data_IF_806168316879
#
_entry.id   IF_806168316879
#
_cell.length_a   1.000
_cell.length_b   1.000
_cell.length_c   1.000
_cell.angle_alpha   90.00
_cell.angle_beta   90.00
_cell.angle_gamma   90.00
#
_symmetry.space_group_name_H-M   'P 1'
#
loop_
_entity.id
_entity.type
_entity.pdbx_description
1 polymer ?
#
# COMPACT_ATOMS: atom_id res chain seq x y z
N UNK A 1 -26.92 22.62 -24.56
CA UNK A 1 -25.37 22.40 -24.49
C UNK A 1 -24.98 22.97 -25.84
N UNK A 2 -24.25 23.80 -26.51
CA UNK A 2 -23.64 23.19 -27.84
C UNK A 2 -22.31 22.15 -28.03
N UNK A 3 -22.48 21.23 -29.05
CA UNK A 3 -21.50 19.71 -29.45
C UNK A 3 -20.02 20.41 -28.90
N UNK A 4 -19.77 21.57 -29.26
CA UNK A 4 -18.08 22.12 -28.95
C UNK A 4 -17.94 22.04 -27.02
N UNK A 5 -19.30 22.46 -26.58
CA UNK A 5 -19.20 22.49 -25.14
C UNK A 5 -18.94 21.11 -24.46
N UNK A 6 -20.14 19.88 -25.04
CA UNK A 6 -19.79 18.49 -24.83
C UNK A 6 -19.05 17.94 -25.23
N UNK A 7 -17.71 18.10 -26.39
CA UNK A 7 -16.69 17.84 -26.47
C UNK A 7 -15.40 18.01 -25.21
N UNK A 8 -15.64 19.60 -24.98
CA UNK A 8 -14.88 19.72 -23.78
C UNK A 8 -14.75 19.35 -22.75
N UNK A 9 -15.74 19.22 -22.17
CA UNK A 9 -16.41 18.83 -20.89
C UNK A 9 -15.70 17.09 -20.80
N UNK A 10 -16.20 16.32 -21.79
CA UNK A 10 -15.69 14.80 -22.33
C UNK A 10 -14.30 14.70 -22.01
N UNK A 11 -13.40 15.88 -22.52
CA UNK A 11 -11.70 15.91 -22.62
C UNK A 11 -11.36 16.41 -21.31
N UNK A 12 -12.12 16.96 -20.71
CA UNK A 12 -11.90 16.97 -19.27
C UNK A 12 -11.98 15.94 -18.43
N UNK A 13 -13.02 15.37 -18.22
CA UNK A 13 -13.33 14.19 -17.26
C UNK A 13 -12.11 12.91 -17.72
N UNK A 14 -12.07 13.18 -18.85
CA UNK A 14 -11.25 12.11 -19.23
C UNK A 14 -9.38 12.24 -18.75
N UNK A 15 -9.03 13.85 -19.05
CA UNK A 15 -7.70 13.63 -18.18
C UNK A 15 -7.99 13.30 -16.74
N UNK A 16 -8.89 14.00 -16.09
CA UNK A 16 -9.20 13.93 -14.63
C UNK A 16 -8.92 12.23 -13.92
N UNK A 17 -9.83 11.64 -14.65
CA UNK A 17 -9.89 10.11 -14.90
C UNK A 17 -8.23 9.47 -15.36
N UNK A 18 -7.65 9.73 -16.20
CA UNK A 18 -6.36 9.49 -16.28
C UNK A 18 -5.08 9.51 -15.31
N UNK A 19 -5.50 10.80 -15.22
CA UNK A 19 -4.69 11.73 -13.64
C UNK A 19 -4.88 10.70 -12.54
N UNK A 20 -6.19 10.43 -11.90
CA UNK A 20 -6.81 9.93 -10.63
C UNK A 20 -6.38 8.43 -10.94
N UNK A 21 -6.46 7.61 -12.28
CA UNK A 21 -5.95 6.08 -12.70
C UNK A 21 -4.29 5.66 -12.02
N UNK A 22 -3.51 6.84 -12.74
CA UNK A 22 -2.51 6.80 -13.03
C UNK A 22 -1.25 7.11 -11.69
N UNK A 23 -2.64 7.64 -10.87
CA UNK A 23 -1.58 8.23 -9.65
C UNK A 23 -1.84 7.07 -8.91
N UNK A 24 -3.14 6.10 -8.66
CA UNK A 24 -3.61 4.78 -8.11
C UNK A 24 -2.48 4.31 -8.76
N UNK A 25 -2.55 3.88 -9.79
CA UNK A 25 -1.46 2.79 -10.74
C UNK A 25 -0.07 3.21 -10.35
N UNK A 26 0.68 3.76 -9.86
CA UNK A 26 2.14 4.11 -9.74
C UNK A 26 2.34 4.32 -8.00
N UNK A 27 1.13 4.29 -7.33
CA UNK A 27 1.53 3.98 -5.79
C UNK A 27 1.90 2.31 -5.13
N UNK A 28 2.83 2.73 -4.50
CA UNK A 28 3.99 1.90 -3.85
C UNK A 28 3.03 0.94 -3.14
N UNK A 29 3.05 -0.47 -3.19
CA UNK A 29 2.14 -1.41 -2.76
C UNK A 29 3.20 -2.74 -2.34
N UNK A 30 2.30 -3.18 -1.06
CA UNK A 30 3.04 -4.49 -0.59
C UNK A 30 2.47 -5.41 -2.12
N UNK A 31 3.35 -6.80 -2.11
CA UNK A 31 2.74 -7.86 -3.10
C UNK A 31 1.84 -8.33 -2.35
N UNK A 32 0.94 -8.95 -3.12
CA UNK A 32 -0.18 -9.72 -2.29
C UNK A 32 0.39 -11.12 -1.68
N UNK A 33 1.23 -11.46 -2.55
CA UNK A 33 1.91 -13.31 -2.32
C UNK A 33 2.84 -13.20 -1.15
N UNK A 34 3.21 -12.09 -0.61
CA UNK A 34 3.76 -12.01 0.58
C UNK A 34 3.22 -11.63 1.95
N UNK A 35 2.97 -13.36 3.10
CA UNK A 35 2.47 -13.17 4.42
C UNK A 35 3.19 -12.89 5.06
N UNK A 36 3.16 -12.18 5.83
CA UNK A 36 4.04 -12.13 7.09
C UNK A 36 3.42 -12.57 8.31
N UNK A 37 3.63 -13.74 9.45
CA UNK A 37 2.87 -13.57 10.82
C UNK A 37 3.63 -12.99 11.58
N UNK A 38 3.38 -12.24 12.21
CA UNK A 38 3.93 -11.65 13.81
C UNK A 38 3.47 -11.70 15.02
N UNK A 39 4.36 -12.41 15.92
CA UNK A 39 4.43 -13.01 17.30
C UNK A 39 4.79 -11.60 18.20
N UNK A 40 3.70 -11.06 19.16
CA UNK A 40 4.42 -10.21 20.08
C UNK A 40 3.86 -10.56 21.36
N UNK A 41 4.83 -9.62 22.55
CA UNK A 41 3.66 -10.03 23.87
C UNK A 41 2.94 -8.89 24.28
N UNK A 42 1.83 -8.80 24.45
CA UNK A 42 1.23 -7.80 24.70
C UNK A 42 1.14 -7.36 26.31
N UNK A 43 0.20 -5.70 26.15
CA UNK A 43 -0.65 -5.49 27.35
C UNK A 43 -1.89 -6.49 27.67
N UNK A 44 -2.47 -5.89 29.11
CA UNK A 44 -3.41 -6.83 29.82
C UNK A 44 -4.70 -6.21 28.31
N UNK A 45 -4.50 -5.10 27.95
CA UNK A 45 -5.45 -4.75 27.00
C UNK A 45 -5.37 -5.36 24.97
N UNK A 46 -4.19 -5.84 24.84
CA UNK A 46 -3.86 -6.49 23.93
C UNK A 46 -3.06 -5.82 23.23
N UNK A 47 -2.52 -4.48 23.75
CA UNK A 47 -1.63 -3.99 22.89
C UNK A 47 -0.07 -4.04 22.50
N UNK A 48 0.27 -4.45 21.57
CA UNK A 48 1.70 -5.15 21.90
C UNK A 48 2.74 -4.43 22.16
N UNK A 49 3.80 -4.89 22.82
CA UNK A 49 4.71 -4.55 23.76
C UNK A 49 6.30 -4.43 23.10
N UNK A 50 6.99 -2.94 22.74
CA UNK A 50 7.74 -3.20 21.92
C UNK A 50 9.34 -3.39 22.80
N UNK A 51 10.49 -3.49 22.34
CA UNK A 51 11.83 -3.57 23.30
C UNK A 51 11.69 -2.07 24.09
N UNK A 52 12.34 -2.48 25.11
CA UNK A 52 12.22 -1.41 26.08
C UNK A 52 10.87 -0.96 26.58
N UNK A 53 9.80 -1.58 26.20
CA UNK A 53 8.48 -1.32 26.81
C UNK A 53 8.16 -0.22 25.93
N UNK A 54 8.40 0.45 25.04
CA UNK A 54 7.77 1.07 23.78
C UNK A 54 6.89 0.68 23.39
N UNK A 55 5.31 1.52 23.34
CA UNK A 55 4.08 1.34 22.79
C UNK A 55 4.11 0.98 21.00
N UNK A 56 4.18 0.31 20.57
CA UNK A 56 3.83 -0.16 19.67
C UNK A 56 2.77 -0.74 18.76
N UNK A 57 2.06 -0.48 17.48
CA UNK A 57 0.98 -0.83 17.31
C UNK A 57 1.14 -2.49 16.48
N UNK A 58 0.26 -2.88 16.32
CA UNK A 58 0.22 -4.30 15.02
C UNK A 58 0.64 -3.84 13.94
N UNK A 59 0.05 -2.64 13.51
CA UNK A 59 0.53 -2.17 11.99
C UNK A 59 2.10 -1.32 11.92
N UNK A 60 2.59 -0.86 12.75
CA UNK A 60 4.29 -0.88 12.89
C UNK A 60 4.80 -2.13 13.02
N UNK A 61 4.30 -3.14 13.47
CA UNK A 61 4.99 -4.30 13.94
C UNK A 61 5.25 -5.10 12.48
N UNK A 62 4.06 -5.22 12.01
CA UNK A 62 3.48 -5.40 10.80
C UNK A 62 4.57 -5.10 9.43
N UNK A 63 4.13 -3.95 9.52
CA UNK A 63 5.25 -3.21 8.35
C UNK A 63 6.90 -3.40 8.80
N UNK A 64 7.34 -3.64 10.08
CA UNK A 64 8.34 -3.94 10.69
C UNK A 64 8.92 -5.65 10.16
N UNK A 65 8.20 -6.24 10.72
CA UNK A 65 8.59 -7.71 10.27
C UNK A 65 8.60 -7.68 8.45
N UNK A 66 7.76 -6.90 7.91
CA UNK A 66 7.70 -7.20 6.22
C UNK A 66 9.18 -6.68 5.96
N UNK A 67 9.45 -5.94 6.19
CA UNK A 67 10.88 -5.08 5.84
C UNK A 67 11.83 -6.07 6.07
N UNK A 68 11.95 -6.81 7.47
CA UNK A 68 12.98 -7.81 7.63
C UNK A 68 12.91 -8.88 7.05
N UNK A 69 11.69 -9.48 6.34
CA UNK A 69 11.33 -10.25 5.14
C UNK A 69 12.12 -9.82 3.75
N UNK A 70 11.57 -8.75 3.70
CA UNK A 70 12.42 -8.26 2.18
C UNK A 70 14.09 -7.97 1.90
N UNK A 71 14.63 -7.64 3.30
CA UNK A 71 15.84 -7.54 3.62
C UNK A 71 16.66 -8.87 3.72
N UNK A 72 15.80 -10.04 4.09
CA UNK A 72 16.08 -11.71 4.39
C UNK A 72 16.28 -11.95 2.50
N UNK A 73 15.36 -11.30 1.83
CA UNK A 73 15.01 -11.71 0.26
C UNK A 73 14.20 -12.65 0.35
N UNK A 74 13.00 -12.63 1.12
CA UNK A 74 12.26 -14.03 1.05
C UNK A 74 10.87 -13.02 0.71
N UNK A 75 10.97 -11.70 0.82
CA UNK A 75 9.58 -11.18 0.20
C UNK A 75 10.35 -10.29 -0.76
N UNK A 76 9.64 -10.34 -1.51
CA UNK A 76 9.48 -8.91 -2.83
C UNK A 76 9.40 -7.53 -2.04
N UNK A 77 10.62 -6.57 -2.64
CA UNK A 77 9.98 -4.88 -2.04
C UNK A 77 8.77 -4.60 -2.26
N UNK A 78 8.28 -3.12 -2.10
CA UNK A 78 7.40 -2.28 -2.61
C UNK A 78 7.47 -2.23 -3.94
N UNK A 79 6.31 -2.20 -4.47
CA UNK A 79 6.42 -1.77 -6.05
C UNK A 79 5.33 -1.04 -6.40
N UNK A 80 5.10 -0.30 -7.39
CA UNK A 80 3.89 0.72 -8.28
C UNK A 80 2.97 -0.68 -8.76
N UNK A 81 2.04 -0.33 -8.02
CA UNK A 81 0.25 -1.38 -7.98
C UNK A 81 0.60 -2.03 -9.21
N UNK A 82 0.76 -0.68 -10.46
CA UNK A 82 0.54 -1.68 -11.85
C UNK A 82 1.48 -3.23 -12.06
N UNK A 83 2.11 -2.92 -11.37
CA UNK A 83 3.13 -4.36 -11.70
C UNK A 83 2.35 -5.60 -11.32
N UNK A 84 1.75 -5.74 -10.80
CA UNK A 84 0.82 -6.70 -9.93
C UNK A 84 -0.56 -7.31 -11.00
N UNK A 85 -0.52 -6.32 -11.86
CA UNK A 85 -1.64 -6.40 -12.78
C UNK A 85 -0.98 -7.56 -13.78
N UNK A 86 0.13 -7.65 -14.24
CA UNK A 86 0.75 -8.04 -15.53
C UNK A 86 1.17 -9.73 -14.95
N UNK A 87 0.63 -10.03 -13.75
CA UNK A 87 0.96 -12.30 -13.47
C UNK A 87 2.11 -11.92 -12.68
#
# INVERSE_FOLDING_TARGET
>A
MKPSQRARLLSVVCLVALVGFGWYATRSVRPPDCKVAVGAFTTADGQPIGDGGERVTWEELGESAYQDMVAAGTCEPPAARWRHWLG
#
